data_IF_618328441117
#
_entry.id   IF_618328441117
#
_cell.length_a   1.000
_cell.length_b   1.000
_cell.length_c   1.000
_cell.angle_alpha   90.00
_cell.angle_beta   90.00
_cell.angle_gamma   90.00
#
_symmetry.space_group_name_H-M   'P 1'
#
loop_
_entity.id
_entity.type
_entity.pdbx_description
1 polymer ?
#
# COMPACT_ATOMS: atom_id res chain seq x y z
N UNK A 1 -4.48 -15.22 12.28
CA UNK A 1 -4.25 -13.82 12.54
C UNK A 1 -5.48 -13.31 11.57
N UNK A 2 -6.16 -12.30 11.34
CA UNK A 2 -6.64 -11.81 10.00
C UNK A 2 -5.74 -10.54 9.60
N UNK A 3 -5.40 -11.18 8.15
CA UNK A 3 -4.26 -10.02 7.96
C UNK A 3 -4.35 -9.03 6.79
N UNK A 4 -4.76 -8.17 6.51
CA UNK A 4 -4.74 -7.35 5.41
C UNK A 4 -3.67 -6.56 5.16
N UNK A 5 -3.73 -6.38 3.62
CA UNK A 5 -2.69 -6.15 2.90
C UNK A 5 -2.97 -4.97 1.97
N UNK A 6 -2.53 -3.76 2.23
CA UNK A 6 -3.40 -2.43 1.37
C UNK A 6 -2.35 -2.48 0.55
N UNK A 7 -1.80 -2.43 -0.74
CA UNK A 7 -0.88 -2.43 -2.03
C UNK A 7 -0.91 -2.43 -2.80
N UNK A 8 -0.04 -2.27 -4.23
CA UNK A 8 -0.31 -2.32 -5.33
C UNK A 8 -0.37 -4.54 -5.69
N UNK A 9 -1.26 -4.61 -6.10
CA UNK A 9 -1.52 -6.18 -6.78
C UNK A 9 -1.47 -6.16 -8.25
N UNK A 10 -1.85 -7.31 -8.92
CA UNK A 10 -2.53 -7.40 -10.26
C UNK A 10 -3.45 -6.43 -10.27
N UNK A 11 -3.53 -5.58 -11.07
CA UNK A 11 -3.18 -5.76 -12.84
C UNK A 11 -1.74 -4.43 -12.47
N UNK A 12 -1.48 -4.03 -11.27
CA UNK A 12 -0.31 -3.27 -11.85
C UNK A 12 1.03 -4.36 -11.86
N UNK A 13 1.88 -3.93 -12.80
CA UNK A 13 3.15 -4.27 -13.02
C UNK A 13 4.37 -3.93 -12.32
N UNK A 14 5.15 -4.60 -11.95
CA UNK A 14 6.53 -4.21 -11.49
C UNK A 14 6.81 -5.17 -10.18
N UNK A 15 8.02 -4.61 -9.35
CA UNK A 15 8.59 -5.67 -8.73
C UNK A 15 7.79 -5.55 -7.15
N UNK A 16 7.47 -4.25 -6.90
CA UNK A 16 6.41 -4.28 -5.93
C UNK A 16 5.16 -5.12 -5.97
N UNK A 17 4.63 -5.20 -6.89
CA UNK A 17 3.37 -5.84 -7.04
C UNK A 17 3.60 -7.62 -7.03
N UNK A 18 5.29 -7.90 -7.42
CA UNK A 18 5.11 -9.47 -7.50
C UNK A 18 5.45 -9.27 -5.85
N UNK A 19 6.48 -8.70 -5.23
CA UNK A 19 7.07 -8.84 -3.76
C UNK A 19 5.44 -8.82 -3.64
N UNK A 20 4.39 -7.92 -3.58
CA UNK A 20 2.96 -8.47 -2.56
C UNK A 20 2.79 -9.74 -2.95
N UNK A 21 2.81 -10.57 -3.72
CA UNK A 21 2.03 -11.18 -4.18
C UNK A 21 2.54 -12.48 -3.93
N UNK A 22 4.12 -12.56 -3.63
CA UNK A 22 4.98 -13.18 -2.89
C UNK A 22 4.47 -13.50 -0.95
N UNK A 23 4.47 -11.87 -1.01
CA UNK A 23 4.16 -11.74 0.91
C UNK A 23 3.13 -12.26 0.84
N UNK A 24 2.03 -12.12 0.22
CA UNK A 24 0.06 -12.60 0.14
C UNK A 24 0.56 -14.36 -0.13
N UNK A 25 1.01 -15.05 -0.84
CA UNK A 25 0.95 -16.40 -0.65
C UNK A 25 1.76 -16.82 0.40
N UNK A 26 2.58 -16.21 1.01
CA UNK A 26 3.51 -16.84 2.27
C UNK A 26 2.64 -17.16 3.35
N UNK A 27 1.57 -15.64 3.53
CA UNK A 27 1.25 -15.29 5.16
C UNK A 27 -0.18 -16.23 4.44
N UNK A 28 -0.90 -16.17 3.50
CA UNK A 28 -1.89 -17.45 3.37
C UNK A 28 -1.75 -18.80 3.68
N UNK A 29 -0.24 -19.42 3.86
CA UNK A 29 0.14 -21.00 4.62
C UNK A 29 -0.29 -21.01 5.63
N UNK A 30 -0.62 -19.53 6.54
CA UNK A 30 -0.39 -19.99 8.24
C UNK A 30 -2.05 -18.83 8.62
N UNK A 31 -2.13 -17.66 7.90
CA UNK A 31 -2.80 -16.60 8.28
C UNK A 31 -4.37 -16.69 7.32
N UNK A 32 -5.74 -16.06 7.62
CA UNK A 32 -6.27 -15.44 6.90
C UNK A 32 -6.02 -14.31 6.65
N UNK A 33 -5.72 -13.92 4.75
CA UNK A 33 -5.22 -12.58 4.56
C UNK A 33 -6.10 -12.43 3.10
N UNK A 34 -6.38 -10.88 2.87
CA UNK A 34 -6.91 -10.33 2.33
C UNK A 34 -6.30 -9.14 1.73
N UNK A 35 -6.20 -9.17 0.32
CA UNK A 35 -5.65 -7.91 -0.49
C UNK A 35 -6.55 -6.71 -0.90
N UNK A 36 -6.08 -5.64 -0.68
CA UNK A 36 -6.57 -4.73 -1.04
C UNK A 36 -5.78 -3.83 -1.70
N UNK A 37 -6.48 -2.98 -2.76
CA UNK A 37 -5.55 -2.77 -4.07
C UNK A 37 -6.01 -1.71 -3.95
N UNK A 38 -5.47 -0.85 -4.93
CA UNK A 38 -5.71 0.66 -5.74
C UNK A 38 -5.94 0.67 -6.96
N UNK A 39 -7.35 1.03 -7.08
CA UNK A 39 -8.44 1.27 -8.15
C UNK A 39 -7.42 2.37 -9.47
N UNK A 40 -6.90 3.57 -8.79
CA UNK A 40 -5.58 4.48 -8.88
C UNK A 40 -4.93 4.44 -8.26
N UNK A 41 -3.78 4.77 -8.49
CA UNK A 41 -1.95 4.73 -8.14
C UNK A 41 -1.75 6.16 -8.00
N UNK A 42 -1.53 6.33 -9.61
CA UNK A 42 -1.65 7.93 -9.69
C UNK A 42 -2.25 7.88 -11.14
N UNK A 43 -2.37 9.97 -11.03
CA UNK A 43 -2.86 10.44 -12.04
C UNK A 43 -2.01 10.03 -13.31
N UNK A 44 -2.91 9.55 -14.56
CA UNK A 44 -1.97 9.64 -15.58
C UNK A 44 -1.06 10.58 -16.03
N UNK A 45 -1.31 11.58 -15.71
CA UNK A 45 0.02 12.94 -16.51
C UNK A 45 1.37 12.86 -15.29
N UNK A 46 1.10 12.17 -14.07
CA UNK A 46 2.21 11.91 -13.13
C UNK A 46 2.93 10.46 -13.38
N UNK A 47 2.22 10.03 -14.27
CA UNK A 47 3.35 8.72 -14.69
C UNK A 47 4.34 8.55 -15.32
N UNK A 48 5.84 8.44 -14.56
CA UNK A 48 6.99 8.83 -15.91
C UNK A 48 7.44 7.71 -16.68
N UNK A 49 6.31 6.32 -16.81
CA UNK A 49 6.45 5.24 -17.74
C UNK A 49 4.93 5.11 -18.75
N UNK A 50 5.18 4.03 -19.94
CA UNK A 50 4.11 4.51 -20.74
C UNK A 50 2.97 3.59 -20.70
N UNK A 51 3.04 2.57 -19.01
CA UNK A 51 2.15 1.90 -18.64
C UNK A 51 2.61 1.31 -17.32
N UNK A 52 1.14 1.64 -16.08
CA UNK A 52 1.40 1.03 -14.81
C UNK A 52 0.77 -0.37 -14.93
N UNK A 53 0.41 -1.12 -15.96
CA UNK A 53 -0.30 -2.59 -16.21
C UNK A 53 0.54 -3.36 -16.83
N UNK A 54 -0.22 -4.47 -16.11
CA UNK A 54 0.89 -5.70 -16.60
C UNK A 54 0.29 -5.78 -18.40
N UNK A 55 1.12 -6.11 -19.10
CA UNK A 55 1.02 -6.62 -20.54
C UNK A 55 0.45 -7.94 -20.84
N UNK A 56 0.79 -8.57 -22.19
CA UNK A 56 0.26 -10.37 -22.26
C UNK A 56 1.47 -10.83 -21.96
N UNK A 57 3.01 -10.31 -22.23
CA UNK A 57 4.14 -11.35 -21.99
C UNK A 57 4.63 -11.09 -20.38
N UNK A 58 4.11 -10.45 -20.00
CA UNK A 58 4.26 -10.12 -18.13
C UNK A 58 3.62 -11.57 -17.46
N UNK A 59 4.86 -12.30 -16.65
CA UNK A 59 4.14 -13.30 -15.78
C UNK A 59 3.60 -12.67 -14.54
N UNK A 60 2.58 -12.21 -14.42
CA UNK A 60 1.75 -11.51 -13.37
C UNK A 60 1.18 -12.37 -12.59
N UNK A 61 1.30 -12.91 -11.50
CA UNK A 61 0.36 -14.07 -11.13
C UNK A 61 -1.02 -13.34 -10.50
N UNK A 62 -1.98 -13.28 -10.84
CA UNK A 62 -3.53 -12.65 -10.34
C UNK A 62 -3.39 -13.42 -8.78
N UNK A 63 -3.32 -12.06 -7.82
CA UNK A 63 -4.28 -12.31 -6.52
C UNK A 63 -5.43 -11.65 -6.76
N UNK A 64 -6.59 -12.24 -6.31
CA UNK A 64 -8.08 -11.71 -5.54
C UNK A 64 -7.75 -10.99 -4.45
N UNK A 65 -7.95 -9.38 -5.50
CA UNK A 65 -7.68 -8.53 -4.61
C UNK A 65 -8.70 -7.53 -4.77
N UNK A 66 -9.61 -6.62 -3.39
CA UNK A 66 -10.62 -5.48 -3.63
C UNK A 66 -9.84 -4.42 -4.25
N UNK A 67 -10.13 -3.76 -5.58
CA UNK A 67 -9.38 -2.68 -5.68
C UNK A 67 -10.38 -1.43 -5.47
N UNK A 68 -10.14 -0.50 -4.22
CA UNK A 68 -11.20 0.56 -3.81
C UNK A 68 -10.41 1.83 -3.75
N UNK A 69 -8.58 2.00 -3.66
CA UNK A 69 -8.07 2.72 -3.10
C UNK A 69 -7.51 3.64 -4.05
N UNK A 70 -8.26 4.97 -4.67
CA UNK A 70 -7.61 6.09 -5.55
C UNK A 70 -6.87 7.00 -4.43
N UNK A 71 -5.44 7.51 -4.94
CA UNK A 71 -4.95 8.35 -4.31
C UNK A 71 -4.99 9.72 -4.56
N UNK A 72 -5.93 10.04 -5.70
CA UNK A 72 -6.38 10.95 -6.32
C UNK A 72 -7.74 11.55 -5.77
N UNK A 73 -8.67 10.88 -4.87
CA UNK A 73 -9.84 11.21 -4.60
C UNK A 73 -10.20 10.46 -3.16
N UNK A 74 -10.01 11.66 -2.07
CA UNK A 74 -10.51 11.34 -0.50
C UNK A 74 -11.19 11.03 -0.26
N UNK A 75 -12.42 10.64 -0.89
CA UNK A 75 -13.69 9.58 -0.84
C UNK A 75 -13.37 8.72 -0.49
N UNK A 76 -12.35 7.75 -1.91
CA UNK A 76 -11.86 6.51 -1.82
C UNK A 76 -11.25 5.82 -0.37
N UNK A 77 -10.79 7.04 0.11
CA UNK A 77 -9.83 7.10 1.55
C UNK A 77 -10.75 6.58 2.93
N UNK A 78 -12.21 7.13 2.94
CA UNK A 78 -13.51 6.77 3.67
C UNK A 78 -13.46 4.79 3.29
N UNK A 79 -14.00 5.32 1.98
CA UNK A 79 -14.52 3.80 1.76
C UNK A 79 -13.15 2.98 2.00
N UNK A 80 -11.82 3.04 1.54
CA UNK A 80 -10.57 2.12 1.64
C UNK A 80 -10.57 1.61 3.25
N UNK A 81 -10.75 2.67 4.13
CA UNK A 81 -10.80 2.59 5.80
C UNK A 81 -11.72 1.97 6.41
N UNK A 82 -13.18 1.94 5.82
CA UNK A 82 -14.46 1.16 6.09
C UNK A 82 -13.89 -0.17 5.24
N UNK A 83 -14.10 -0.77 4.13
CA UNK A 83 -13.89 -1.61 3.81
C UNK A 83 -13.00 -2.91 4.58
N UNK A 84 -11.46 -1.98 5.16
CA UNK A 84 -10.70 -2.68 6.00
C UNK A 84 -11.36 -2.76 7.24
N UNK A 85 -11.92 -2.12 7.78
CA UNK A 85 -12.54 -2.44 9.73
C UNK A 85 -13.52 -3.27 9.17
N UNK A 86 -14.64 -2.94 8.41
CA UNK A 86 -15.51 -4.31 8.48
C UNK A 86 -14.94 -5.05 8.21
N UNK A 87 -14.33 -5.64 7.85
CA UNK A 87 -13.35 -7.39 7.47
C UNK A 87 -12.53 -7.41 8.62
N UNK A 88 -12.34 -6.23 9.77
CA UNK A 88 -12.08 -6.86 10.68
C UNK A 88 -10.22 -7.19 10.86
N UNK A 89 -9.45 -6.86 10.66
CA UNK A 89 -8.00 -7.44 10.56
C UNK A 89 -7.61 -7.36 12.05
N UNK A 90 -6.87 -7.87 11.94
CA UNK A 90 -5.89 -7.92 13.49
C UNK A 90 -4.71 -7.10 12.80
N UNK A 91 -4.03 -7.14 12.13
CA UNK A 91 -3.11 -6.40 11.05
C UNK A 91 -3.36 -6.20 9.75
N UNK A 92 -2.86 -4.49 9.74
CA UNK A 92 -2.90 -4.04 8.24
C UNK A 92 -1.21 -3.90 7.96
N UNK A 93 -0.80 -4.62 6.36
CA UNK A 93 0.32 -4.11 6.21
C UNK A 93 -0.04 -3.18 4.42
N UNK A 94 0.86 -2.34 5.05
CA UNK A 94 0.98 -1.34 4.10
C UNK A 94 2.47 -1.15 3.33
N UNK A 95 2.21 -0.75 1.90
CA UNK A 95 3.54 -0.53 1.26
C UNK A 95 3.83 0.74 1.28
N UNK A 96 5.09 1.71 1.27
CA UNK A 96 5.49 2.89 0.79
C UNK A 96 6.73 3.23 0.36
N UNK A 97 6.37 3.88 -0.70
CA UNK A 97 7.67 4.12 -1.58
C UNK A 97 7.70 5.46 -2.04
N UNK A 98 6.73 6.46 -1.92
CA UNK A 98 6.75 7.91 -2.30
C UNK A 98 5.76 8.29 -1.87
N UNK A 99 5.96 9.47 -1.50
CA UNK A 99 5.24 10.44 -0.63
C UNK A 99 3.67 10.88 -1.47
N UNK A 100 3.57 11.06 -2.37
CA UNK A 100 2.27 10.98 -3.18
C UNK A 100 1.39 9.62 -2.36
N UNK A 101 1.38 8.91 -2.12
CA UNK A 101 1.06 7.79 -1.47
C UNK A 101 0.56 8.17 0.22
N UNK A 102 1.42 9.08 0.98
CA UNK A 102 0.87 9.12 2.09
C UNK A 102 -0.16 9.75 2.66
N UNK A 103 -0.83 10.89 2.08
CA UNK A 103 -2.18 10.96 2.39
C UNK A 103 -3.39 10.15 2.33
N UNK A 104 -3.33 9.18 1.49
CA UNK A 104 -4.13 8.10 1.43
C UNK A 104 -4.16 7.20 2.33
N UNK A 105 -2.39 6.81 2.16
CA UNK A 105 -2.19 5.53 3.13
C UNK A 105 -2.84 5.99 4.77
N UNK A 106 -2.26 7.03 5.08
CA UNK A 106 -1.89 7.89 6.09
C UNK A 106 -3.32 8.31 6.65
N UNK A 107 -4.31 8.46 6.11
CA UNK A 107 -5.55 8.74 6.23
C UNK A 107 -6.02 7.04 6.92
N UNK A 108 -6.33 6.00 5.84
CA UNK A 108 -6.54 4.75 6.27
C UNK A 108 -6.33 4.08 7.09
N UNK A 109 -4.39 4.50 7.58
CA UNK A 109 -4.45 3.74 9.24
C UNK A 109 -4.66 4.78 10.20
N UNK A 110 -5.11 5.89 10.04
CA UNK A 110 -5.73 6.44 11.52
C UNK A 110 -7.42 6.06 11.68
N UNK A 111 -7.84 5.74 10.85
CA UNK A 111 -9.45 5.06 10.87
C UNK A 111 -9.97 3.50 10.84
N UNK A 112 -8.64 3.41 11.37
CA UNK A 112 -8.87 1.88 11.74
C UNK A 112 -9.48 1.52 12.84
N UNK A 113 -9.69 0.23 13.60
CA UNK A 113 -9.82 0.39 14.68
C UNK A 113 -8.62 0.15 15.98
N UNK A 114 -8.44 -0.03 17.15
CA UNK A 114 -7.48 0.28 18.29
C UNK A 114 -6.90 -1.03 17.82
N UNK A 115 -7.64 -2.28 17.58
CA UNK A 115 -7.18 -2.89 18.09
C UNK A 115 -6.03 -3.78 16.64
N UNK A 116 -6.21 -3.26 15.71
CA UNK A 116 -5.65 -3.35 14.67
C UNK A 116 -4.33 -2.76 14.24
N UNK A 117 -3.33 -3.38 14.84
CA UNK A 117 -1.99 -3.18 13.91
C UNK A 117 -1.65 -2.91 12.85
N UNK A 118 -0.85 -2.13 12.66
CA UNK A 118 -0.81 -1.28 11.30
C UNK A 118 1.03 -1.53 11.44
N UNK A 119 1.90 -2.15 10.42
CA UNK A 119 3.01 -2.16 10.18
C UNK A 119 3.25 -1.65 8.45
N UNK A 120 4.19 -1.04 8.09
CA UNK A 120 4.37 -0.42 6.95
C UNK A 120 5.83 -0.73 6.46
N UNK A 121 6.02 -1.45 5.38
CA UNK A 121 7.25 -1.71 4.65
C UNK A 121 7.43 -0.60 4.14
N UNK A 122 8.67 -0.30 4.01
CA UNK A 122 9.16 1.13 3.59
C UNK A 122 10.86 1.23 2.32
N UNK A 123 10.15 1.06 0.84
CA UNK A 123 11.06 0.79 -0.42
C UNK A 123 11.88 2.07 0.09
N UNK A 124 11.60 3.69 -0.08
CA UNK A 124 11.95 4.61 -0.40
C UNK A 124 11.22 6.03 1.06
N UNK A 125 12.17 6.62 1.95
CA UNK A 125 11.30 6.84 2.57
C UNK A 125 12.01 8.53 2.28
N UNK A 126 12.95 8.73 1.52
CA UNK A 126 13.75 10.14 1.20
C UNK A 126 13.56 10.03 0.06
N UNK A 127 12.75 10.60 -0.94
CA UNK A 127 13.06 10.75 -2.32
C UNK A 127 14.82 11.96 -2.43
N UNK A 128 15.05 10.74 -3.55
CA UNK A 128 16.85 11.61 -4.38
C UNK A 128 16.14 13.00 -4.77
N UNK A 129 14.66 13.45 -4.79
CA UNK A 129 14.52 14.90 -5.17
C UNK A 129 13.77 15.21 -4.81
N UNK A 130 13.95 15.99 -3.49
CA UNK A 130 13.21 16.51 -2.11
C UNK A 130 12.05 17.73 -2.78
N UNK A 131 10.83 17.72 -2.65
CA UNK A 131 9.47 18.48 -2.70
C UNK A 131 9.00 19.50 -1.39
N UNK A 132 8.64 20.66 -1.31
CA UNK A 132 8.60 20.77 -0.15
C UNK A 132 7.32 20.26 0.34
N UNK A 133 6.31 19.46 0.11
CA UNK A 133 5.55 18.23 0.81
C UNK A 133 5.98 16.95 1.24
N UNK A 134 6.93 16.33 0.59
CA UNK A 134 7.85 15.02 0.89
C UNK A 134 7.73 15.05 2.64
N UNK A 135 8.56 16.05 3.14
CA UNK A 135 9.02 15.48 4.90
C UNK A 135 7.71 15.48 5.41
N UNK A 136 6.27 16.67 5.12
CA UNK A 136 5.32 16.52 5.87
C UNK A 136 4.19 15.69 5.41
N UNK A 137 4.41 15.16 4.68
CA UNK A 137 3.26 14.18 3.91
C UNK A 137 4.07 12.87 4.54
N UNK A 138 5.35 12.49 4.61
CA UNK A 138 5.97 11.12 5.32
C UNK A 138 5.90 11.11 6.54
N UNK A 139 6.24 12.42 7.60
CA UNK A 139 5.50 12.54 8.84
C UNK A 139 4.15 12.12 9.11
N UNK A 140 3.34 12.11 8.41
CA UNK A 140 1.93 12.39 8.37
C UNK A 140 1.47 10.80 8.05
N UNK A 141 2.60 10.05 7.25
CA UNK A 141 2.40 8.62 6.90
C UNK A 141 2.85 7.79 7.90
N UNK A 142 3.92 8.18 8.62
CA UNK A 142 4.76 7.20 9.40
C UNK A 142 3.76 7.42 11.08
N UNK A 143 3.02 8.34 11.39
CA UNK A 143 2.86 8.80 13.07
C UNK A 143 1.55 7.85 13.49
N UNK A 144 0.78 6.93 12.57
CA UNK A 144 0.26 5.94 12.93
C UNK A 144 0.07 4.20 13.13
N UNK A 145 1.54 4.17 12.27
CA UNK A 145 2.35 3.29 11.71
C UNK A 145 2.33 3.12 13.63
N UNK A 146 2.61 1.32 13.82
CA UNK A 146 2.99 0.61 15.47
C UNK A 146 4.61 0.06 14.95
N UNK A 147 4.83 -0.24 13.26
CA UNK A 147 6.19 -0.77 13.24
C UNK A 147 6.59 -0.64 11.67
N UNK A 148 7.89 -0.84 11.24
CA UNK A 148 8.23 -0.58 10.10
C UNK A 148 9.27 -1.85 10.15
N UNK A 149 8.98 -2.40 8.25
CA UNK A 149 10.65 -3.23 8.25
C UNK A 149 10.83 -2.17 6.80
N UNK A 150 12.12 -2.17 6.77
CA UNK A 150 13.11 -1.82 6.04
C UNK A 150 14.14 -2.78 5.25
N UNK A 151 13.97 -2.78 3.94
CA UNK A 151 14.54 -3.91 3.06
C UNK A 151 16.03 -3.73 2.85
N UNK A 152 16.97 -2.41 2.89
CA UNK A 152 18.27 -2.06 3.66
C UNK A 152 18.36 -1.06 4.70
N UNK A 153 19.78 -0.99 4.94
CA UNK A 153 19.94 -0.04 6.37
C UNK A 153 20.19 1.32 5.38
N UNK A 154 20.01 1.65 4.55
CA UNK A 154 19.98 2.93 3.62
C UNK A 154 18.70 3.61 3.81
N UNK A 155 18.05 2.86 3.74
CA UNK A 155 15.98 3.80 4.09
C UNK A 155 15.78 3.50 5.07
N UNK A 156 16.55 3.64 6.17
CA UNK A 156 16.20 3.01 7.83
C UNK A 156 16.38 4.40 8.43
#
# INVERSE_FOLDING_TARGET
MRIAILSCFYPYRGGISQFNTFLFNELSKKHTVKAFNFSRQYPNILFPGKTQYVDKNDNAVPVESLAVLDTANPFSYIATAKAIRDWKPDLLIMRYWMSWFAPSLGYVARHLNKECKVISILDNVVPHEQRFFDTPFTKYFLKPNNGFIVLCNAVG
#
